data_IF_225841375930
#
_entry.id   IF_225841375930
#
_cell.length_a   1.000
_cell.length_b   1.000
_cell.length_c   1.000
_cell.angle_alpha   90.00
_cell.angle_beta   90.00
_cell.angle_gamma   90.00
#
_symmetry.space_group_name_H-M   'P 1'
#
loop_
_entity.id
_entity.type
_entity.pdbx_description
1 polymer ?
#
# COMPACT_ATOMS: atom_id res chain seq x y z
N UNK A 1 9.94 -14.20 22.60
CA UNK A 1 8.86 -14.98 21.40
C UNK A 1 7.65 -13.99 21.98
N UNK A 2 7.31 -12.83 21.30
CA UNK A 2 6.12 -12.23 21.60
C UNK A 2 5.44 -11.10 20.55
N UNK A 3 6.17 -11.96 19.09
CA UNK A 3 6.06 -11.36 18.04
C UNK A 3 4.15 -11.69 16.78
N UNK A 4 3.47 -13.22 17.95
CA UNK A 4 2.66 -14.06 17.30
C UNK A 4 1.41 -13.61 17.53
N UNK A 5 1.13 -12.54 19.06
CA UNK A 5 -0.22 -11.63 18.70
C UNK A 5 -0.77 -10.72 18.06
N UNK A 6 0.76 -9.67 17.60
CA UNK A 6 0.31 -8.95 16.88
C UNK A 6 -0.09 -9.05 15.18
N UNK A 7 0.44 -10.02 14.83
CA UNK A 7 -0.08 -10.66 13.79
C UNK A 7 -1.81 -10.99 13.94
N UNK A 8 -1.69 -11.50 14.75
CA UNK A 8 -3.23 -12.06 14.96
C UNK A 8 -4.48 -10.99 14.98
N UNK A 9 -3.99 -10.19 15.68
CA UNK A 9 -5.05 -8.75 15.92
C UNK A 9 -5.60 -8.34 14.83
N UNK A 10 -5.14 -7.78 14.24
CA UNK A 10 -5.43 -7.01 12.44
C UNK A 10 -5.93 -7.59 11.60
N UNK A 11 -5.19 -9.59 11.82
CA UNK A 11 -5.55 -10.86 10.73
C UNK A 11 -7.21 -11.02 11.40
N UNK A 12 -7.29 -11.14 13.20
CA UNK A 12 -8.50 -11.58 13.31
C UNK A 12 -9.74 -10.39 12.84
N UNK A 13 -9.81 -9.05 13.26
CA UNK A 13 -10.75 -8.00 12.86
C UNK A 13 -10.77 -8.23 11.69
N UNK A 14 -10.34 -8.53 10.37
CA UNK A 14 -10.68 -8.63 9.05
C UNK A 14 -10.67 -10.29 8.75
N UNK A 15 -10.92 -11.06 9.68
CA UNK A 15 -10.78 -12.58 9.17
C UNK A 15 -11.47 -13.40 10.30
N UNK A 16 -12.26 -12.78 11.52
CA UNK A 16 -12.80 -13.74 12.48
C UNK A 16 -14.56 -12.59 13.09
N UNK A 17 -15.20 -12.22 11.97
CA UNK A 17 -16.34 -11.74 11.98
C UNK A 17 -16.42 -10.99 13.39
N UNK A 18 -15.86 -10.63 14.19
CA UNK A 18 -15.63 -9.23 15.10
C UNK A 18 -16.74 -8.12 14.30
N UNK A 19 -17.93 -8.18 15.55
CA UNK A 19 -18.59 -7.15 15.37
C UNK A 19 -17.98 -5.55 15.87
N UNK A 20 -17.04 -4.91 15.18
CA UNK A 20 -16.68 -3.67 15.30
C UNK A 20 -18.21 -2.67 15.33
N UNK A 21 -18.45 -1.84 16.55
CA UNK A 21 -18.76 -0.99 16.38
C UNK A 21 -18.40 0.36 16.67
N UNK A 22 -18.83 1.36 16.97
CA UNK A 22 -18.26 3.09 17.53
C UNK A 22 -18.98 3.56 18.19
N UNK A 23 -18.20 3.55 19.13
CA UNK A 23 -18.86 4.63 20.35
C UNK A 23 -19.59 5.95 20.05
N UNK A 24 -20.49 6.24 20.80
CA UNK A 24 -20.91 8.01 20.45
C UNK A 24 -19.70 8.91 20.81
N UNK A 25 -19.15 8.89 21.52
CA UNK A 25 -17.58 9.61 21.99
C UNK A 25 -16.58 9.79 20.23
N UNK A 26 -16.29 8.39 19.76
CA UNK A 26 -15.93 8.39 18.51
C UNK A 26 -16.52 9.13 17.05
N UNK A 27 -18.17 8.68 17.23
CA UNK A 27 -18.55 9.75 16.71
C UNK A 27 -18.60 10.99 16.47
N UNK A 28 -18.46 11.54 17.27
CA UNK A 28 -18.56 13.24 17.69
C UNK A 28 -17.09 13.48 17.10
N UNK A 29 -16.03 12.77 17.61
CA UNK A 29 -14.64 12.88 17.10
C UNK A 29 -14.57 12.68 15.74
N UNK A 30 -14.83 11.77 14.79
CA UNK A 30 -14.55 11.89 13.58
C UNK A 30 -15.80 12.54 13.11
N UNK A 31 -17.16 13.16 13.27
CA UNK A 31 -17.56 14.21 12.61
C UNK A 31 -17.28 15.69 12.97
N UNK A 32 -16.08 15.95 14.07
CA UNK A 32 -15.49 16.98 14.23
C UNK A 32 -14.59 17.02 13.20
N UNK A 33 -13.26 16.03 13.42
CA UNK A 33 -11.69 16.39 13.26
C UNK A 33 -11.39 15.95 11.76
N UNK A 34 -12.55 14.76 11.05
CA UNK A 34 -12.50 14.61 9.84
C UNK A 34 -13.57 15.04 9.25
N UNK A 35 -13.38 14.91 7.66
CA UNK A 35 -14.17 14.38 6.38
C UNK A 35 -14.59 13.37 6.15
N UNK A 36 -14.49 12.50 6.73
CA UNK A 36 -14.76 10.86 6.51
C UNK A 36 -15.86 10.84 7.49
N UNK A 37 -17.40 10.06 6.61
CA UNK A 37 -18.23 9.89 7.91
C UNK A 37 -18.31 8.61 8.85
N UNK A 38 -18.53 9.13 9.71
CA UNK A 38 -18.37 7.83 11.12
C UNK A 38 -18.50 6.59 10.50
N UNK A 39 -19.32 6.16 9.58
CA UNK A 39 -19.67 4.69 9.41
C UNK A 39 -18.45 4.40 8.53
N UNK A 40 -17.86 5.27 7.62
CA UNK A 40 -16.83 5.25 6.94
C UNK A 40 -15.72 4.70 7.18
N UNK A 41 -15.21 5.34 8.64
CA UNK A 41 -14.49 5.47 9.91
C UNK A 41 -14.71 3.70 10.00
N UNK A 42 -15.54 3.54 10.09
CA UNK A 42 -15.61 2.16 10.48
C UNK A 42 -15.43 0.87 9.98
N UNK A 43 -16.16 1.63 8.16
CA UNK A 43 -15.32 0.17 7.58
C UNK A 43 -13.79 0.66 7.20
N UNK A 44 -13.24 1.53 7.26
CA UNK A 44 -11.79 1.23 6.76
C UNK A 44 -11.24 0.68 7.97
N UNK A 45 -11.48 1.04 9.31
CA UNK A 45 -11.26 -0.15 10.44
C UNK A 45 -11.14 -1.49 10.11
N UNK A 46 -12.40 -1.89 9.90
CA UNK A 46 -12.33 -3.27 9.40
C UNK A 46 -12.11 -4.18 8.24
N UNK A 47 -12.08 -3.02 7.10
CA UNK A 47 -11.39 -3.38 6.25
C UNK A 47 -9.91 -3.31 6.19
N UNK A 48 -9.21 -4.09 5.10
CA UNK A 48 -7.47 -3.58 5.76
C UNK A 48 -7.20 -2.41 5.28
N UNK A 49 -8.38 -1.27 4.95
CA UNK A 49 -7.47 0.08 4.62
C UNK A 49 -7.12 0.70 5.30
N UNK A 50 -7.27 0.74 6.27
CA UNK A 50 -6.25 1.72 7.80
C UNK A 50 -4.90 0.65 8.11
N UNK A 51 -4.05 0.91 8.46
CA UNK A 51 -2.87 0.94 8.63
C UNK A 51 -2.75 0.65 10.43
N UNK A 52 -2.65 -0.52 10.74
CA UNK A 52 -2.45 -0.94 12.41
C UNK A 52 -0.78 -0.16 12.64
N UNK A 53 -0.79 0.41 13.66
CA UNK A 53 0.53 0.90 14.01
C UNK A 53 0.56 0.57 15.04
N UNK A 54 2.13 -0.46 15.47
CA UNK A 54 2.76 -1.36 16.19
C UNK A 54 2.82 -1.04 17.88
N UNK A 55 1.84 0.33 17.97
CA UNK A 55 2.09 0.96 19.65
C UNK A 55 1.37 -0.45 20.31
N UNK A 56 1.82 -0.03 21.74
CA UNK A 56 1.48 -1.27 22.55
C UNK A 56 0.62 -0.91 23.63
N UNK A 57 -0.30 -1.24 23.72
CA UNK A 57 -1.51 -1.57 24.61
C UNK A 57 -2.05 -2.67 24.56
N UNK A 58 -2.54 -3.18 25.65
CA UNK A 58 -2.89 -4.41 26.19
C UNK A 58 -4.32 -4.53 25.19
N UNK A 59 -5.02 -4.17 25.29
CA UNK A 59 -6.63 -3.95 24.84
C UNK A 59 -6.72 -3.09 24.20
N UNK A 60 -5.64 -2.17 23.20
CA UNK A 60 -6.27 -1.66 22.24
C UNK A 60 -5.14 -0.93 21.31
N UNK A 61 -5.90 -1.27 20.02
CA UNK A 61 -5.42 -1.29 18.85
C UNK A 61 -5.56 0.13 17.93
N UNK A 62 -4.14 0.70 17.31
CA UNK A 62 -4.38 1.93 17.05
C UNK A 62 -4.16 2.03 14.83
N UNK A 63 -5.30 2.43 14.74
CA UNK A 63 -5.73 2.31 12.92
C UNK A 63 -5.48 3.67 12.35
N UNK A 64 -3.97 3.49 11.77
CA UNK A 64 -4.29 4.75 10.88
C UNK A 64 -4.61 4.60 9.35
N UNK A 65 -5.26 5.89 8.79
CA UNK A 65 -6.15 6.23 7.63
C UNK A 65 -5.30 7.44 6.95
N UNK A 66 -5.28 7.63 6.03
CA UNK A 66 -5.67 9.28 5.32
C UNK A 66 -6.99 9.57 4.79
N UNK A 67 -6.99 10.91 5.76
CA UNK A 67 -8.45 11.85 4.71
C UNK A 67 -8.16 12.75 3.53
N UNK A 68 -8.82 11.87 2.61
CA UNK A 68 -8.11 12.43 1.41
C UNK A 68 -8.58 13.79 1.09
N UNK A 69 -9.54 14.04 1.90
CA UNK A 69 -10.44 15.57 1.69
C UNK A 69 -9.70 16.93 1.99
N UNK A 70 -9.31 16.61 3.11
CA UNK A 70 -7.98 17.71 3.87
C UNK A 70 -6.55 17.39 4.14
N UNK A 71 -6.34 15.80 3.50
CA UNK A 71 -5.30 15.66 3.30
C UNK A 71 -4.43 15.30 4.75
N UNK A 72 -4.92 15.05 5.74
CA UNK A 72 -4.60 14.95 7.10
C UNK A 72 -4.72 12.94 7.42
N UNK A 73 -3.89 12.85 7.85
CA UNK A 73 -3.34 11.62 8.70
C UNK A 73 -4.21 11.45 10.20
N UNK A 74 -5.17 10.39 9.71
CA UNK A 74 -5.72 10.43 11.43
C UNK A 74 -5.69 8.91 12.16
N UNK A 75 -5.90 8.75 13.61
CA UNK A 75 -5.85 7.66 14.02
C UNK A 75 -7.05 7.07 14.81
N UNK A 76 -7.96 5.77 14.14
CA UNK A 76 -8.44 5.65 14.87
C UNK A 76 -8.32 4.36 15.81
N UNK A 77 -8.99 4.83 17.61
CA UNK A 77 -8.42 4.13 18.45
C UNK A 77 -9.30 2.77 18.81
N UNK A 78 -9.34 1.81 18.90
CA UNK A 78 -10.10 0.51 18.71
C UNK A 78 -9.72 -0.10 20.26
N UNK A 79 -10.32 0.16 21.27
CA UNK A 79 -10.50 -0.83 22.34
C UNK A 79 -10.92 -2.50 22.02
N UNK A 80 -9.98 -2.98 22.35
CA UNK A 80 -10.99 -4.72 22.36
C UNK A 80 -11.38 -4.96 23.84
N UNK A 81 -12.34 -5.08 24.52
CA UNK A 81 -12.23 -6.37 25.70
C UNK A 81 -11.82 -7.61 25.74
N UNK A 82 -11.54 -7.95 26.87
CA UNK A 82 -11.05 -9.15 26.68
C UNK A 82 -11.58 -10.34 26.52
N UNK A 83 -10.83 -11.42 25.98
CA UNK A 83 -10.93 -12.97 26.47
C UNK A 83 -11.70 -13.97 25.84
N UNK A 84 -12.36 -13.92 25.06
CA UNK A 84 -13.05 -15.17 24.14
C UNK A 84 -13.69 -14.73 22.40
N UNK A 85 -13.57 -16.48 21.85
CA UNK A 85 -13.91 -16.06 20.61
C UNK A 85 -14.73 -14.75 19.58
N UNK A 86 -15.45 -14.33 20.82
CA UNK A 86 -16.46 -13.49 20.30
C UNK A 86 -16.65 -12.03 21.28
N UNK A 87 -15.12 -11.22 21.83
CA UNK A 87 -15.36 -10.51 22.24
C UNK A 87 -15.33 -9.36 21.62
N UNK A 88 -16.33 -7.98 21.95
CA UNK A 88 -17.25 -7.07 21.21
C UNK A 88 -15.37 -6.04 20.88
N UNK A 89 -15.33 -5.89 19.44
CA UNK A 89 -14.44 -4.58 19.61
C UNK A 89 -15.06 -3.07 18.94
N UNK A 90 -14.45 -1.97 19.61
CA UNK A 90 -15.23 -0.68 19.71
C UNK A 90 -13.79 0.58 19.29
N UNK A 91 -14.53 1.30 18.33
CA UNK A 91 -13.55 2.50 18.14
C UNK A 91 -14.63 3.20 19.04
N UNK A 92 -13.67 3.81 19.94
CA UNK A 92 -13.55 4.70 21.14
C UNK A 92 -12.95 6.00 21.33
N UNK A 93 -12.10 6.32 20.01
CA UNK A 93 -11.65 7.97 19.97
C UNK A 93 -11.25 7.53 18.42
N UNK A 94 -11.35 9.01 17.86
CA UNK A 94 -10.51 8.99 16.50
C UNK A 94 -9.56 10.52 16.90
N UNK A 95 -8.14 10.15 16.67
CA UNK A 95 -7.32 11.15 17.34
C UNK A 95 -6.64 11.87 15.65
N UNK A 96 -6.17 13.15 15.79
CA UNK A 96 -5.36 13.54 14.87
C UNK A 96 -3.88 13.29 15.15
N UNK A 97 -3.42 13.04 13.60
CA UNK A 97 -1.88 12.99 13.61
C UNK A 97 -0.90 13.24 14.60
N UNK A 98 -1.26 14.54 15.54
CA UNK A 98 -0.37 15.48 16.33
C UNK A 98 -0.82 14.68 17.74
N UNK A 99 -1.52 14.51 17.84
CA UNK A 99 -2.64 14.44 19.42
C UNK A 99 -1.51 12.93 19.61
N UNK A 100 -1.96 12.07 18.56
CA UNK A 100 -0.82 10.57 18.39
C UNK A 100 0.22 10.92 18.77
N UNK A 101 0.99 11.67 18.00
CA UNK A 101 2.50 11.38 17.91
C UNK A 101 2.94 11.80 19.27
N UNK A 102 2.01 12.89 20.07
CA UNK A 102 2.59 13.39 21.96
C UNK A 102 2.33 12.25 22.34
N UNK A 103 1.41 11.41 22.23
CA UNK A 103 1.02 10.57 23.25
C UNK A 103 2.28 9.16 22.74
N UNK A 104 2.35 8.75 21.29
CA UNK A 104 3.16 7.48 21.02
C UNK A 104 4.25 7.81 20.60
N UNK A 105 4.99 8.70 20.13
CA UNK A 105 5.86 9.29 19.29
C UNK A 105 5.55 9.24 18.22
N UNK A 106 6.65 9.64 16.87
CA UNK A 106 6.27 9.92 15.87
C UNK A 106 5.86 8.82 14.93
N UNK A 107 4.81 8.82 14.07
CA UNK A 107 4.71 7.69 13.18
C UNK A 107 5.39 7.54 11.64
N UNK A 108 5.89 6.27 11.88
CA UNK A 108 7.03 6.50 10.91
C UNK A 108 6.58 6.21 9.41
N UNK A 109 7.15 6.76 8.58
CA UNK A 109 7.46 7.27 7.38
C UNK A 109 6.26 5.82 6.36
N UNK A 110 6.71 4.77 6.82
CA UNK A 110 6.47 3.59 6.28
C UNK A 110 4.98 3.44 6.36
N UNK A 111 4.39 3.50 7.21
CA UNK A 111 2.82 3.41 8.09
C UNK A 111 2.27 4.40 7.39
N UNK A 112 2.38 6.20 7.23
CA UNK A 112 2.05 6.88 6.36
C UNK A 112 1.85 6.54 5.01
N UNK A 113 3.39 6.54 4.20
CA UNK A 113 3.46 5.56 2.75
C UNK A 113 1.79 5.05 1.99
N UNK A 114 1.52 3.55 3.40
CA UNK A 114 1.30 2.50 2.85
C UNK A 114 -0.50 2.95 3.23
N UNK A 115 -0.91 3.80 4.62
CA UNK A 115 -2.18 4.82 4.61
C UNK A 115 -2.77 4.97 2.92
N UNK A 116 -1.36 6.40 2.83
CA UNK A 116 -1.68 7.30 1.74
C UNK A 116 -1.75 6.57 0.37
N UNK A 117 -0.95 4.92 -0.20
CA UNK A 117 -1.04 4.66 -1.09
C UNK A 117 -2.58 3.80 -0.91
N UNK A 118 -3.17 3.52 -0.34
CA UNK A 118 -4.68 3.02 0.14
C UNK A 118 -5.83 3.91 -0.69
N UNK A 119 -4.98 5.15 -0.50
CA UNK A 119 -6.51 6.44 -0.91
C UNK A 119 -5.93 7.22 -1.87
N UNK A 120 -5.03 7.13 -2.64
CA UNK A 120 -4.42 8.13 -3.31
C UNK A 120 -3.95 7.55 -4.62
N UNK A 121 -4.33 7.78 -6.05
CA UNK A 121 -4.25 7.13 -7.03
C UNK A 121 -3.06 7.27 -6.62
N UNK A 122 -2.00 6.78 -7.71
CA UNK A 122 -0.73 6.88 -7.77
C UNK A 122 0.38 7.58 -8.26
N UNK A 123 -0.71 9.08 -8.69
CA UNK A 123 0.17 10.29 -9.02
C UNK A 123 -0.08 10.97 -8.01
N UNK A 124 -1.36 11.05 -7.54
CA UNK A 124 -1.73 12.29 -6.16
C UNK A 124 -0.96 11.36 -4.87
N UNK A 125 -0.59 10.07 -4.90
CA UNK A 125 0.11 9.58 -3.83
C UNK A 125 1.45 10.08 -3.98
N UNK A 126 2.09 9.75 -4.93
CA UNK A 126 3.89 10.16 -5.48
C UNK A 126 3.84 12.46 -5.18
N UNK A 127 3.07 13.00 -5.56
CA UNK A 127 2.67 14.47 -5.41
C UNK A 127 2.96 14.65 -3.93
N UNK A 128 1.72 13.70 -3.18
CA UNK A 128 1.93 13.91 -1.61
C UNK A 128 3.42 13.12 -1.08
N UNK A 129 3.41 12.37 -1.54
CA UNK A 129 5.22 11.85 -0.91
C UNK A 129 6.53 12.92 -0.89
N UNK A 130 5.99 13.73 -2.30
CA UNK A 130 7.43 14.71 -2.69
C UNK A 130 7.31 15.93 -1.75
N UNK A 131 6.19 16.42 -1.43
CA UNK A 131 5.88 17.73 -0.68
C UNK A 131 6.14 16.90 1.27
N UNK A 132 5.74 15.69 1.23
CA UNK A 132 5.41 15.50 2.90
C UNK A 132 7.58 14.95 3.24
N UNK A 133 7.93 14.48 2.12
CA UNK A 133 9.40 13.77 2.34
C UNK A 133 10.68 14.79 1.75
N UNK A 134 10.42 15.66 1.02
CA UNK A 134 11.13 16.05 0.21
C UNK A 134 11.51 15.33 -1.26
N UNK A 135 12.38 16.18 -1.98
CA UNK A 135 13.33 15.42 -2.73
C UNK A 135 14.40 14.55 -2.30
N UNK A 136 14.15 13.21 -2.14
CA UNK A 136 15.24 12.06 -1.36
C UNK A 136 13.91 10.79 -1.66
N UNK A 137 12.57 11.13 -2.17
CA UNK A 137 12.58 9.94 -2.22
C UNK A 137 13.43 8.31 -2.83
N UNK A 138 13.26 7.39 -1.84
CA UNK A 138 13.84 5.97 -2.24
C UNK A 138 13.46 5.81 -3.51
N UNK A 139 14.45 5.39 -4.34
CA UNK A 139 13.86 5.17 -5.90
C UNK A 139 13.53 4.14 -5.99
N UNK A 140 12.72 3.92 -6.50
CA UNK A 140 11.09 3.09 -6.62
C UNK A 140 11.59 1.92 -7.02
N UNK A 141 11.85 0.28 -6.37
CA UNK A 141 12.36 -0.62 -7.22
C UNK A 141 11.28 -1.50 -7.62
N UNK A 142 10.52 -0.84 -8.64
CA UNK A 142 9.29 -2.18 -9.35
C UNK A 142 9.81 -3.60 -9.77
N UNK A 143 9.00 -4.16 -9.31
CA UNK A 143 9.01 -5.88 -9.34
C UNK A 143 7.88 -5.89 -10.46
N UNK A 144 8.78 -7.20 -11.22
CA UNK A 144 7.60 -7.85 -12.51
C UNK A 144 7.84 -9.13 -12.29
N UNK A 145 6.14 -9.84 -11.83
CA UNK A 145 5.65 -10.76 -11.36
C UNK A 145 5.39 -11.61 -12.85
N UNK A 146 6.57 -12.61 -13.25
CA UNK A 146 5.90 -13.81 -14.97
C UNK A 146 5.58 -14.59 -13.80
N UNK A 147 4.41 -14.71 -14.23
CA UNK A 147 3.67 -15.74 -14.20
C UNK A 147 3.20 -16.91 -15.55
N UNK A 148 3.74 -18.17 -15.30
CA UNK A 148 4.13 -18.87 -17.22
C UNK A 148 3.91 -20.40 -15.91
N UNK A 149 3.65 -21.15 -17.08
CA UNK A 149 2.95 -22.62 -17.36
C UNK A 149 4.15 -23.64 -17.34
N UNK A 150 4.20 -24.70 -16.44
CA UNK A 150 5.37 -25.36 -16.38
C UNK A 150 4.99 -26.54 -17.52
N UNK A 151 5.80 -27.87 -17.37
CA UNK A 151 5.42 -28.71 -18.53
C UNK A 151 4.49 -29.41 -17.59
N UNK A 152 4.46 -29.85 -16.31
CA UNK A 152 3.54 -30.13 -15.52
C UNK A 152 2.06 -29.41 -15.18
N UNK A 153 1.72 -28.65 -15.91
CA UNK A 153 0.55 -27.50 -16.18
C UNK A 153 0.33 -26.77 -14.86
N UNK A 154 1.16 -26.79 -13.73
CA UNK A 154 1.18 -25.82 -12.88
C UNK A 154 1.54 -24.57 -13.19
N UNK A 155 1.13 -23.58 -12.56
CA UNK A 155 1.28 -22.34 -12.49
C UNK A 155 2.83 -21.58 -11.97
N UNK A 156 3.97 -21.48 -12.62
CA UNK A 156 5.35 -20.84 -11.65
C UNK A 156 4.85 -19.60 -11.68
N UNK A 157 5.76 -19.04 -11.09
CA UNK A 157 5.79 -16.91 -10.51
C UNK A 157 7.47 -16.97 -10.48
N UNK A 158 8.25 -16.14 -11.58
CA UNK A 158 9.31 -15.63 -11.31
C UNK A 158 8.91 -13.69 -11.38
N UNK A 159 10.06 -13.26 -9.98
CA UNK A 159 10.35 -12.06 -9.84
C UNK A 159 11.46 -11.05 -10.62
N UNK A 160 11.57 -10.73 -10.95
CA UNK A 160 12.49 -9.61 -11.33
C UNK A 160 12.26 -8.36 -11.05
N UNK A 161 13.38 -8.05 -10.16
CA UNK A 161 13.84 -6.70 -9.24
C UNK A 161 14.17 -5.75 -10.44
N UNK A 162 13.96 -4.29 -9.78
CA UNK A 162 14.42 -3.32 -10.73
C UNK A 162 14.37 -2.96 -12.27
N UNK A 163 13.25 -3.15 -11.90
CA UNK A 163 12.61 -2.82 -13.51
C UNK A 163 12.79 -0.93 -13.87
N UNK A 164 13.40 -0.97 -14.58
CA UNK A 164 14.01 0.14 -15.39
C UNK A 164 12.83 0.93 -15.89
N UNK A 165 11.93 1.79 -15.31
CA UNK A 165 10.82 2.58 -15.83
C UNK A 165 10.93 3.86 -14.40
N UNK A 166 11.25 4.91 -15.17
CA UNK A 166 11.38 6.38 -14.37
C UNK A 166 9.99 6.72 -13.77
N UNK A 167 10.22 7.56 -13.06
CA UNK A 167 9.18 7.90 -11.80
C UNK A 167 8.16 8.61 -13.04
N UNK A 168 9.11 9.40 -13.60
CA UNK A 168 8.06 10.69 -14.62
C UNK A 168 7.21 10.03 -15.92
N UNK A 169 7.82 8.62 -16.29
CA UNK A 169 6.84 8.04 -17.13
C UNK A 169 5.22 7.44 -16.55
N UNK A 170 5.74 7.06 -14.89
CA UNK A 170 4.54 6.55 -14.22
C UNK A 170 3.36 6.97 -14.28
N UNK A 171 3.81 8.90 -13.61
CA UNK A 171 3.39 9.70 -13.79
C UNK A 171 2.63 10.53 -15.27
N UNK A 172 3.19 10.02 -16.31
CA UNK A 172 2.28 10.43 -17.31
C UNK A 172 1.90 9.34 -17.69
N UNK A 173 2.28 8.21 -17.72
CA UNK A 173 1.15 7.26 -18.58
C UNK A 173 0.85 5.97 -17.38
N UNK A 174 0.84 6.37 -16.01
CA UNK A 174 0.63 5.32 -15.40
C UNK A 174 1.40 4.00 -15.41
N UNK A 175 1.36 2.88 -14.22
CA UNK A 175 2.45 1.69 -13.26
C UNK A 175 2.06 0.75 -14.29
N UNK A 176 0.52 0.90 -14.42
CA UNK A 176 -0.14 -0.75 -16.06
C UNK A 176 0.59 -0.72 -17.45
N UNK A 177 1.23 0.88 -17.71
CA UNK A 177 1.44 0.69 -19.48
C UNK A 177 3.06 0.98 -19.19
N UNK A 178 4.03 0.43 -17.93
CA UNK A 178 5.31 0.28 -17.39
C UNK A 178 5.82 -0.17 -19.08
N UNK A 179 5.28 -1.26 -19.31
CA UNK A 179 5.67 -2.05 -20.85
C UNK A 179 6.13 -1.15 -22.14
N UNK A 180 5.64 -0.33 -22.06
CA UNK A 180 5.58 0.91 -22.82
C UNK A 180 7.10 1.80 -22.54
N UNK A 181 8.09 1.70 -21.32
CA UNK A 181 9.08 2.50 -21.61
C UNK A 181 9.60 2.09 -22.28
N UNK A 182 10.78 2.95 -22.86
CA UNK A 182 12.13 2.57 -23.76
C UNK A 182 13.22 1.17 -23.30
N UNK A 183 13.26 0.83 -21.89
CA UNK A 183 14.13 0.32 -21.39
C UNK A 183 13.67 -1.17 -20.93
N UNK A 184 11.74 -1.03 -21.14
CA UNK A 184 11.42 -2.16 -20.55
C UNK A 184 11.50 -3.39 -21.22
N UNK A 185 11.16 -3.18 -22.31
CA UNK A 185 11.87 -4.79 -23.00
C UNK A 185 12.81 -5.53 -23.19
N UNK A 186 14.24 -4.66 -23.39
CA UNK A 186 15.33 -5.09 -23.51
C UNK A 186 16.14 -5.68 -21.87
N UNK A 187 15.39 -4.98 -20.50
CA UNK A 187 15.83 -5.16 -19.29
C UNK A 187 15.18 -6.68 -18.89
N UNK A 188 14.15 -6.52 -19.65
CA UNK A 188 12.95 -8.11 -19.18
C UNK A 188 13.58 -9.30 -19.98
N UNK A 189 14.34 -9.02 -21.37
CA UNK A 189 14.39 -10.12 -22.16
C UNK A 189 16.02 -11.06 -21.86
N UNK A 190 16.59 -9.81 -20.70
CA UNK A 190 17.79 -10.08 -20.02
C UNK A 190 17.81 -10.65 -18.99
N UNK A 191 16.70 -10.17 -18.17
CA UNK A 191 16.35 -11.08 -17.08
C UNK A 191 15.76 -12.65 -17.00
N UNK A 192 14.73 -12.23 -18.39
CA UNK A 192 14.10 -13.27 -18.74
C UNK A 192 15.57 -14.76 -19.11
N UNK A 193 16.03 -14.32 -19.90
CA UNK A 193 16.92 -15.37 -20.46
C UNK A 193 18.08 -15.48 -19.31
N UNK A 194 18.54 -14.96 -18.26
CA UNK A 194 19.21 -15.18 -17.15
C UNK A 194 18.46 -16.70 -16.30
N UNK A 195 17.37 -16.30 -16.14
CA UNK A 195 16.60 -16.78 -15.72
C UNK A 195 15.72 -18.43 -16.19
N UNK A 196 16.46 -18.57 -17.16
CA UNK A 196 15.77 -19.74 -18.58
C UNK A 196 14.56 -19.23 -18.53
N UNK A 197 13.43 -18.29 -18.48
CA UNK A 197 12.28 -18.62 -18.33
C UNK A 197 11.50 -18.91 -19.63
N UNK A 198 10.67 -19.71 -19.82
CA UNK A 198 10.13 -20.10 -20.53
C UNK A 198 8.73 -19.38 -21.48
N UNK A 199 9.06 -18.89 -22.63
CA UNK A 199 8.61 -16.88 -22.24
C UNK A 199 7.88 -17.23 -23.30
N UNK A 200 7.69 -18.57 -24.11
CA UNK A 200 6.20 -19.00 -24.81
C UNK A 200 5.17 -19.65 -23.71
N UNK A 201 5.50 -19.47 -22.20
CA UNK A 201 4.56 -20.20 -21.80
C UNK A 201 3.85 -18.99 -20.71
N UNK A 202 4.56 -18.00 -20.97
CA UNK A 202 4.22 -17.11 -20.16
C UNK A 202 2.38 -16.60 -20.28
N UNK A 203 1.74 -16.55 -19.26
CA UNK A 203 0.12 -16.22 -19.18
C UNK A 203 -0.22 -14.78 -18.30
N UNK A 204 0.76 -14.66 -17.85
CA UNK A 204 0.46 -13.12 -17.30
C UNK A 204 1.74 -12.24 -16.80
N UNK A 205 1.99 -11.24 -17.09
CA UNK A 205 2.45 -10.48 -15.78
C UNK A 205 1.72 -9.04 -15.35
N UNK A 206 2.56 -8.65 -13.65
CA UNK A 206 2.26 -8.25 -12.67
C UNK A 206 3.54 -7.04 -12.50
N UNK A 207 3.09 -5.82 -12.81
CA UNK A 207 3.98 -5.11 -11.99
C UNK A 207 3.68 -4.46 -10.63
N UNK A 208 4.69 -4.53 -9.50
CA UNK A 208 4.72 -4.22 -7.97
C UNK A 208 5.50 -2.85 -8.01
N UNK A 209 5.15 -2.01 -7.36
CA UNK A 209 5.75 -0.94 -6.31
C UNK A 209 5.31 -1.32 -4.98
N UNK A 210 3.63 -0.88 -4.34
CA UNK A 210 3.78 -1.17 -3.14
C UNK A 210 2.54 -2.26 -3.43
N UNK A 211 1.53 -2.27 -4.68
CA UNK A 211 0.68 -3.06 -4.81
C UNK A 211 0.69 -3.66 -5.98
N UNK A 212 0.37 -4.91 -6.40
CA UNK A 212 0.60 -6.01 -7.05
C UNK A 212 -0.67 -5.64 -8.62
N UNK A 213 -0.30 -5.12 -9.47
CA UNK A 213 -1.35 -4.29 -10.81
C UNK A 213 -1.37 -5.03 -11.47
N UNK A 214 -1.63 -5.44 -12.51
CA UNK A 214 -1.86 -5.89 -13.69
C UNK A 214 -1.14 -5.36 -15.04
N UNK A 215 0.22 -5.77 -15.78
CA UNK A 215 0.59 -5.23 -16.64
C UNK A 215 -0.01 -5.09 -17.48
N UNK A 216 0.03 -3.90 -18.34
CA UNK A 216 -0.38 -4.15 -20.22
C UNK A 216 1.03 -4.45 -21.02
N UNK A 217 0.32 -5.64 -21.13
CA UNK A 217 2.03 -5.83 -22.32
C UNK A 217 2.13 -5.12 -23.75
N UNK A 218 0.78 -5.05 -24.01
CA UNK A 218 0.67 -4.39 -25.38
C UNK A 218 1.16 -2.97 -25.67
N UNK A 219 0.76 -2.21 -24.23
CA UNK A 219 1.33 -1.04 -24.07
C UNK A 219 1.97 -0.24 -24.88
N UNK A 220 2.00 0.66 -26.15
CA UNK A 220 2.93 1.35 -26.98
C UNK A 220 3.84 1.85 -26.54
N UNK A 221 4.95 1.80 -27.27
CA UNK A 221 5.99 2.32 -27.01
C UNK A 221 5.50 3.83 -26.51
N UNK A 222 6.19 4.24 -25.73
CA UNK A 222 6.61 6.17 -25.31
C UNK A 222 7.65 6.34 -25.04
N UNK A 223 7.86 7.69 -25.30
CA UNK A 223 9.12 8.39 -25.34
C UNK A 223 9.64 8.97 -23.47
N UNK A 224 10.17 8.71 -22.75
CA UNK A 224 10.56 8.84 -21.61
C UNK A 224 11.96 10.12 -21.42
N UNK A 225 11.66 11.62 -21.70
CA UNK A 225 12.33 12.49 -21.62
C UNK A 225 13.30 12.32 -20.68
N UNK A 226 13.44 11.32 -19.48
CA UNK A 226 14.46 11.20 -18.03
C UNK A 226 15.58 10.19 -18.78
N UNK A 227 14.83 9.31 -20.17
CA UNK A 227 15.82 8.38 -20.33
C UNK A 227 16.34 8.48 -21.77
N UNK A 228 15.97 9.63 -22.11
CA UNK A 228 16.41 10.18 -23.47
C UNK A 228 17.94 11.22 -23.03
N UNK A 229 17.80 12.42 -21.84
CA UNK A 229 18.85 12.68 -21.34
C UNK A 229 19.90 11.89 -20.60
N UNK A 230 19.48 10.37 -20.30
CA UNK A 230 20.51 9.65 -19.85
C UNK A 230 21.09 9.16 -21.08
N UNK A 231 20.47 8.85 -22.41
CA UNK A 231 21.20 8.24 -23.15
C UNK A 231 22.30 9.18 -24.26
N UNK A 232 22.46 10.37 -23.63
CA UNK A 232 22.99 11.29 -24.38
C UNK A 232 24.54 11.50 -23.31
N UNK A 233 24.40 11.22 -21.94
CA UNK A 233 25.73 11.27 -21.49
C UNK A 233 26.60 10.12 -21.44
#
# INVERSE_FOLDING_TARGET
>A
MKAANHIKITAALSACGYSVDMSQHARLRAAERTSVAPSRVLELVTTRCAVALPFRSANRSYHLFLDKEKMIFMVAVVAIEGGSKSSPASVVTVLTREHFENDAGPIGKKALRIAASRVLDPVDFRRWEQREFGPGGMRRRYRVLTYYKRKEGTTGCKVFNDAPVCEHFVDEYALTNAAGHPGFWDWYARQASRASLPIASVVSMRIADTDKIRLEVSAPARECPCCEAKKSQ
#
